data_IF_264679549169
#
_entry.id   IF_264679549169
#
_cell.length_a   1.000
_cell.length_b   1.000
_cell.length_c   1.000
_cell.angle_alpha   90.00
_cell.angle_beta   90.00
_cell.angle_gamma   90.00
#
_symmetry.space_group_name_H-M   'P 1'
#
loop_
_entity.id
_entity.type
_entity.pdbx_description
1 polymer ?
#
# COMPACT_ATOMS: atom_id res chain seq x y z
N UNK A 1 -26.91 -62.36 23.87
CA UNK A 1 -25.38 -62.69 23.78
C UNK A 1 -24.72 -61.57 22.67
N UNK A 2 -24.22 -60.77 23.14
CA UNK A 2 -22.82 -60.08 22.61
C UNK A 2 -23.20 -59.01 21.30
N UNK A 3 -22.79 -57.86 21.58
CA UNK A 3 -22.52 -57.02 21.03
C UNK A 3 -21.22 -56.88 19.95
N UNK A 4 -21.68 -57.08 18.68
CA UNK A 4 -20.60 -57.21 17.77
C UNK A 4 -20.05 -55.64 17.60
N UNK A 5 -18.89 -54.56 18.52
CA UNK A 5 -17.92 -54.89 17.43
C UNK A 5 -17.49 -54.52 16.42
N UNK A 6 -17.86 -53.35 16.05
CA UNK A 6 -16.69 -52.46 14.60
C UNK A 6 -17.22 -50.90 14.90
N UNK A 7 -16.43 -50.11 16.18
CA UNK A 7 -15.05 -49.45 15.85
C UNK A 7 -14.95 -49.41 14.51
N UNK A 8 -15.76 -48.62 13.85
CA UNK A 8 -14.93 -47.50 12.69
C UNK A 8 -14.97 -46.41 13.24
N UNK A 9 -13.69 -46.45 13.81
CA UNK A 9 -13.22 -45.08 14.80
C UNK A 9 -13.11 -44.21 12.94
N UNK A 10 -13.93 -43.19 13.37
CA UNK A 10 -14.21 -42.03 12.33
C UNK A 10 -13.10 -40.79 12.78
N UNK A 11 -11.43 -41.55 12.92
CA UNK A 11 -10.35 -40.54 12.72
C UNK A 11 -10.55 -39.41 11.53
N UNK A 12 -11.28 -38.73 11.46
CA UNK A 12 -11.58 -37.47 10.40
C UNK A 12 -10.63 -37.00 10.84
N UNK A 13 -9.08 -36.92 11.46
CA UNK A 13 -8.77 -36.04 11.39
C UNK A 13 -8.83 -34.81 10.65
N UNK A 14 -9.56 -33.83 11.10
CA UNK A 14 -9.97 -32.15 10.43
C UNK A 14 -8.54 -31.35 10.64
N UNK A 15 -7.46 -31.73 9.64
CA UNK A 15 -6.33 -30.74 9.26
C UNK A 15 -7.19 -29.09 9.18
N UNK A 16 -7.93 -28.77 10.52
CA UNK A 16 -7.74 -27.04 10.24
C UNK A 16 -6.30 -26.53 9.64
N UNK A 17 -5.94 -26.60 8.69
CA UNK A 17 -5.15 -25.82 8.16
C UNK A 17 -5.79 -24.11 8.02
N UNK A 18 -4.79 -23.45 9.31
CA UNK A 18 -4.45 -22.22 9.44
C UNK A 18 -4.24 -21.82 8.24
N UNK A 19 -4.95 -20.99 7.28
CA UNK A 19 -4.77 -20.41 5.77
C UNK A 19 -4.18 -19.18 7.12
N UNK A 20 -2.73 -19.47 7.10
CA UNK A 20 -2.52 -17.87 7.10
C UNK A 20 -2.61 -16.95 5.98
N UNK A 21 -3.43 -15.72 5.95
CA UNK A 21 -4.11 -14.93 5.36
C UNK A 21 -2.96 -13.97 5.32
N UNK A 22 -2.45 -14.65 3.94
CA UNK A 22 -1.24 -14.00 3.26
C UNK A 22 -1.89 -12.28 3.16
N UNK A 23 -0.90 -11.28 3.55
CA UNK A 23 -0.68 -10.06 3.72
C UNK A 23 -1.89 -9.22 2.51
N UNK A 24 -3.36 -9.27 2.84
CA UNK A 24 -3.92 -8.24 1.48
C UNK A 24 -3.52 -7.22 1.77
N UNK A 25 -3.00 -6.58 0.72
CA UNK A 25 -2.71 -5.24 0.75
C UNK A 25 -4.61 -4.96 0.01
N UNK A 26 -4.85 -4.29 1.34
CA UNK A 26 -6.45 -3.67 1.79
C UNK A 26 -6.20 -2.44 0.69
N UNK A 27 -7.17 -2.47 -0.42
CA UNK A 27 -6.92 -0.76 -1.17
C UNK A 27 -7.17 0.35 -0.42
N UNK A 28 -6.69 1.66 -0.29
CA UNK A 28 -7.13 2.85 0.76
C UNK A 28 -8.65 3.14 0.57
N UNK A 29 -9.10 3.34 -0.28
CA UNK A 29 -10.58 3.37 -0.60
C UNK A 29 -11.37 2.36 0.16
N UNK A 30 -11.16 1.00 0.42
CA UNK A 30 -12.33 0.14 0.79
C UNK A 30 -11.58 0.09 2.47
N UNK A 31 -10.83 0.39 2.74
CA UNK A 31 -10.23 0.99 4.10
C UNK A 31 -11.11 2.17 4.73
N UNK A 32 -11.10 2.91 4.20
CA UNK A 32 -11.56 4.14 4.19
C UNK A 32 -13.32 4.25 4.62
N UNK A 33 -13.60 3.01 3.78
CA UNK A 33 -15.40 3.44 3.62
C UNK A 33 -16.24 3.52 4.97
N UNK A 34 -15.60 2.62 5.85
CA UNK A 34 -16.11 2.48 7.11
C UNK A 34 -16.06 3.74 8.18
N UNK A 35 -15.09 4.95 7.88
CA UNK A 35 -15.50 6.04 8.28
C UNK A 35 -16.72 7.27 7.35
N UNK A 36 -17.11 7.08 6.62
CA UNK A 36 -18.23 7.58 6.40
C UNK A 36 -19.29 7.51 7.01
N UNK A 37 -20.00 8.39 7.71
CA UNK A 37 -21.12 8.79 8.74
C UNK A 37 -20.34 8.82 9.97
N UNK A 38 -18.93 9.09 10.60
CA UNK A 38 -18.29 9.18 11.77
C UNK A 38 -18.38 10.55 11.72
N UNK A 39 -18.48 11.01 13.02
CA UNK A 39 -17.36 12.46 13.39
C UNK A 39 -16.09 12.94 13.07
N UNK A 40 -15.83 13.50 12.79
CA UNK A 40 -14.73 14.29 12.59
C UNK A 40 -13.30 13.74 13.70
N UNK A 41 -13.89 14.07 15.02
CA UNK A 41 -13.21 13.28 16.39
C UNK A 41 -12.81 11.49 16.16
N UNK A 42 -13.53 11.49 15.90
CA UNK A 42 -13.97 9.86 15.95
C UNK A 42 -12.88 9.08 14.86
N UNK A 43 -12.88 10.08 13.32
CA UNK A 43 -11.79 9.62 12.50
C UNK A 43 -10.05 9.68 13.01
N UNK A 44 -10.34 11.08 13.04
CA UNK A 44 -9.25 11.72 13.73
C UNK A 44 -8.48 10.44 14.87
N UNK A 45 -9.34 10.02 15.63
CA UNK A 45 -8.67 8.83 16.81
C UNK A 45 -8.81 7.74 16.27
N UNK A 46 -9.41 7.32 15.54
CA UNK A 46 -9.56 5.56 14.84
C UNK A 46 -9.01 5.24 13.40
N UNK A 47 -8.62 6.40 12.33
CA UNK A 47 -7.80 6.36 11.75
C UNK A 47 -6.68 6.57 11.48
N UNK A 48 -5.97 4.86 11.10
CA UNK A 48 -4.54 4.51 11.54
C UNK A 48 -3.64 4.19 10.05
N UNK A 49 -3.67 5.58 9.33
CA UNK A 49 -3.19 5.21 7.68
C UNK A 49 -1.59 4.27 7.48
N UNK A 50 -0.77 4.27 9.08
CA UNK A 50 0.29 3.67 9.05
C UNK A 50 0.19 2.03 8.85
N UNK A 51 -0.96 1.76 9.27
CA UNK A 51 -1.52 0.41 9.13
C UNK A 51 -1.25 -0.09 7.38
N UNK A 52 -1.63 0.48 7.09
CA UNK A 52 -1.92 0.55 5.34
C UNK A 52 -0.21 0.62 4.55
N UNK A 53 0.96 1.05 5.60
CA UNK A 53 2.23 1.39 4.65
C UNK A 53 2.31 2.93 4.29
N UNK A 54 1.38 3.51 5.04
CA UNK A 54 1.34 5.36 4.51
C UNK A 54 2.34 5.87 5.75
N UNK A 55 2.95 7.10 5.50
CA UNK A 55 3.81 7.91 5.93
C UNK A 55 2.49 9.13 6.26
N UNK A 56 2.37 9.24 7.65
CA UNK A 56 1.82 10.67 7.75
C UNK A 56 2.26 11.84 8.33
N UNK A 57 1.70 12.85 7.52
CA UNK A 57 2.26 13.99 7.88
C UNK A 57 1.21 14.89 8.78
N UNK A 58 2.39 15.46 10.02
CA UNK A 58 1.71 16.50 11.07
C UNK A 58 0.17 15.33 11.18
N UNK A 59 -0.70 16.33 12.60
CA UNK A 59 -1.54 16.20 12.98
C UNK A 59 -2.81 17.08 11.38
N UNK A 60 -3.86 16.04 11.23
CA UNK A 60 -4.98 16.29 10.31
C UNK A 60 -5.22 17.60 10.58
N UNK A 61 -5.45 18.30 9.08
CA UNK A 61 -6.05 19.71 9.10
C UNK A 61 -7.40 19.40 9.34
N UNK A 62 -8.26 20.24 10.21
CA UNK A 62 -9.42 20.22 10.55
C UNK A 62 -10.18 21.44 10.06
N UNK A 63 -11.56 21.92 9.31
CA UNK A 63 -12.26 23.33 8.78
C UNK A 63 -13.17 22.68 9.15
N UNK A 64 -14.79 23.65 9.34
CA UNK A 64 -15.80 23.84 9.79
C UNK A 64 -16.44 22.90 8.58
N UNK A 65 -15.83 22.36 7.21
CA UNK A 65 -16.64 21.67 6.23
C UNK A 65 -15.15 20.34 5.74
N UNK A 66 -14.70 20.11 6.41
CA UNK A 66 -13.44 19.15 6.00
C UNK A 66 -11.97 18.95 6.61
N UNK A 67 -12.41 17.46 7.00
CA UNK A 67 -10.87 16.79 7.67
C UNK A 67 -9.89 16.03 6.40
N UNK A 68 -8.67 16.45 6.64
CA UNK A 68 -7.67 16.44 5.77
C UNK A 68 -6.61 15.97 6.32
N UNK A 69 -6.48 14.30 5.72
CA UNK A 69 -5.36 13.92 5.80
C UNK A 69 -4.15 13.58 5.31
N UNK A 70 -2.77 14.24 5.43
CA UNK A 70 -1.74 14.66 4.30
C UNK A 70 -1.17 13.32 4.63
N UNK A 71 -1.09 12.62 4.13
CA UNK A 71 0.35 11.18 3.37
C UNK A 71 1.64 11.01 2.20
N UNK A 72 2.57 10.74 2.89
CA UNK A 72 3.61 10.22 1.75
C UNK A 72 3.31 9.11 1.11
N UNK A 73 3.18 9.13 -0.33
CA UNK A 73 3.79 8.30 -1.04
C UNK A 73 5.17 8.02 -1.40
N UNK A 74 6.52 7.51 -1.01
CA UNK A 74 7.64 7.12 -1.91
C UNK A 74 7.23 6.38 -2.95
N UNK A 75 8.04 6.60 -3.80
CA UNK A 75 7.97 6.09 -5.49
C UNK A 75 9.12 6.27 -5.46
N UNK A 76 9.56 4.46 -6.04
CA UNK A 76 11.28 4.86 -6.46
C UNK A 76 10.87 4.35 -7.92
N UNK A 77 11.20 5.12 -8.60
CA UNK A 77 11.54 5.56 -9.99
C UNK A 77 12.44 4.74 -10.44
N UNK A 78 12.81 3.52 -11.34
CA UNK A 78 14.10 3.02 -11.72
C UNK A 78 14.26 3.72 -12.72
N UNK A 79 15.94 4.48 -13.05
CA UNK A 79 16.42 5.34 -14.29
C UNK A 79 16.23 4.22 -15.39
N UNK A 80 16.01 4.37 -16.88
CA UNK A 80 16.18 3.50 -17.73
C UNK A 80 17.45 3.40 -18.12
N UNK A 81 18.03 2.39 -18.70
CA UNK A 81 19.63 2.53 -18.81
C UNK A 81 19.55 2.68 -20.23
N UNK A 82 20.27 4.20 -20.53
CA UNK A 82 20.56 3.85 -22.20
C UNK A 82 21.63 3.14 -22.35
N UNK A 83 21.36 1.97 -23.13
CA UNK A 83 22.19 1.75 -24.35
C UNK A 83 22.65 1.90 -25.29
N UNK A 84 23.77 2.27 -25.38
CA UNK A 84 24.72 3.13 -26.03
C UNK A 84 25.54 2.42 -26.89
N UNK A 85 24.18 1.91 -28.20
CA UNK A 85 25.42 1.44 -28.71
C UNK A 85 26.42 1.79 -29.56
N UNK A 86 27.77 0.99 -29.77
CA UNK A 86 28.88 1.43 -29.61
C UNK A 86 28.79 0.91 -31.75
N UNK A 87 29.13 2.11 -32.15
CA UNK A 87 29.56 1.98 -33.67
C UNK A 87 30.33 0.58 -33.99
N UNK A 88 29.80 -0.03 -34.75
CA UNK A 88 30.35 -1.45 -35.17
C UNK A 88 31.23 -1.67 -36.17
N UNK A 89 31.87 -0.39 -36.41
CA UNK A 89 33.27 0.18 -37.63
C UNK A 89 34.72 -0.31 -36.83
N UNK A 90 34.96 -0.67 -35.79
CA UNK A 90 36.13 -1.12 -35.05
C UNK A 90 36.68 -2.40 -35.20
N UNK A 91 37.26 -2.95 -35.82
CA UNK A 91 37.64 -4.68 -36.51
C UNK A 91 38.79 -5.06 -35.20
N UNK A 92 38.56 -4.48 -33.49
CA UNK A 92 39.42 -4.97 -32.69
C UNK A 92 38.50 -6.05 -31.62
N UNK A 93 37.89 -7.24 -31.95
CA UNK A 93 37.33 -8.05 -31.07
C UNK A 93 38.39 -8.15 -30.36
N UNK A 94 38.26 -7.64 -28.97
CA UNK A 94 39.29 -8.50 -27.69
C UNK A 94 38.11 -7.68 -26.69
N UNK A 95 36.92 -8.98 -26.17
CA UNK A 95 36.60 -8.99 -25.07
C UNK A 95 36.54 -7.58 -24.47
N UNK A 96 34.67 -6.95 -24.91
CA UNK A 96 34.09 -5.41 -24.48
C UNK A 96 33.71 -6.47 -22.72
N UNK A 97 34.49 -6.50 -21.76
CA UNK A 97 34.46 -6.76 -20.27
C UNK A 97 33.07 -6.08 -20.17
N UNK A 98 32.28 -6.63 -19.74
CA UNK A 98 30.88 -5.86 -19.29
C UNK A 98 31.00 -5.17 -18.22
N UNK A 99 32.27 -4.13 -17.98
CA UNK A 99 32.40 -3.32 -17.03
C UNK A 99 31.43 -2.68 -16.60
N UNK A 100 30.73 -3.25 -15.25
CA UNK A 100 30.00 -2.58 -14.62
C UNK A 100 29.93 -1.65 -14.16
N UNK A 101 29.47 -0.59 -15.01
CA UNK A 101 29.25 0.74 -14.91
C UNK A 101 28.16 0.52 -13.64
N UNK A 102 28.92 0.51 -12.13
CA UNK A 102 27.77 0.93 -11.14
C UNK A 102 27.49 2.13 -11.53
N UNK A 103 26.35 2.31 -12.45
CA UNK A 103 25.34 3.42 -12.07
C UNK A 103 24.79 3.20 -10.89
N UNK A 104 25.39 3.86 -9.61
CA UNK A 104 24.40 3.63 -8.39
C UNK A 104 22.67 3.98 -8.89
N UNK A 105 21.98 3.12 -8.18
CA UNK A 105 20.96 3.81 -8.37
C UNK A 105 19.73 5.49 -8.30
N UNK A 106 19.77 5.78 -9.19
CA UNK A 106 19.63 7.02 -9.22
C UNK A 106 18.31 7.34 -9.35
N UNK A 107 17.37 6.65 -7.99
CA UNK A 107 15.89 6.65 -8.01
C UNK A 107 15.87 8.10 -7.41
N UNK A 108 14.71 9.07 -8.15
CA UNK A 108 14.37 10.12 -7.50
C UNK A 108 13.43 10.02 -6.36
N UNK A 109 14.08 10.49 -5.27
CA UNK A 109 13.14 10.33 -4.35
C UNK A 109 12.06 11.56 -4.23
N UNK A 110 11.27 11.52 -5.25
CA UNK A 110 9.83 12.21 -5.02
C UNK A 110 9.04 12.16 -3.95
N UNK A 111 8.69 12.70 -3.17
CA UNK A 111 7.64 12.80 -1.81
C UNK A 111 6.14 13.42 -2.48
N UNK A 112 6.05 12.16 -3.08
CA UNK A 112 4.30 12.50 -3.76
C UNK A 112 3.40 13.00 -2.24
N UNK A 113 2.74 13.99 -2.10
CA UNK A 113 1.52 14.36 -1.18
C UNK A 113 0.60 13.21 -1.96
N UNK A 114 -0.56 12.49 -0.90
CA UNK A 114 -1.89 12.81 -1.23
C UNK A 114 -2.52 12.75 -0.18
N UNK A 115 -3.43 14.00 -0.15
CA UNK A 115 -4.86 14.83 0.72
C UNK A 115 -5.36 13.60 0.60
N UNK A 116 -6.20 13.03 1.58
CA UNK A 116 -7.42 12.53 1.43
C UNK A 116 -8.35 13.31 2.66
N UNK A 117 -9.45 14.15 1.79
CA UNK A 117 -10.33 14.96 2.28
C UNK A 117 -11.79 14.27 2.09
N UNK A 118 -12.06 14.19 3.63
CA UNK A 118 -13.18 13.97 4.15
C UNK A 118 -14.28 15.12 4.49
N UNK A 119 -15.43 15.13 3.35
CA UNK A 119 -16.17 16.26 3.39
C UNK A 119 -17.19 16.36 4.47
N UNK A 120 -17.36 16.98 5.55
CA UNK A 120 -17.71 17.02 6.98
C UNK A 120 -19.23 18.22 6.51
N UNK A 121 -20.41 17.77 7.01
CA UNK A 121 -21.86 18.20 7.26
C UNK A 121 -21.65 19.32 8.45
N UNK A 122 -22.28 19.74 8.84
CA UNK A 122 -22.74 20.99 9.81
C UNK A 122 -22.52 20.40 11.56
N UNK A 123 -23.09 19.01 11.33
CA UNK A 123 -22.37 18.41 12.50
C UNK A 123 -21.47 17.55 12.07
N UNK A 124 -20.64 17.99 11.68
CA UNK A 124 -19.37 17.50 11.85
C UNK A 124 -18.81 16.06 11.79
N UNK A 125 -19.87 15.41 10.87
CA UNK A 125 -20.25 13.57 10.16
C UNK A 125 -19.56 14.00 8.59
N UNK A 126 -18.67 12.67 8.51
CA UNK A 126 -17.92 12.72 7.52
C UNK A 126 -19.24 12.21 6.46
N UNK A 127 -19.68 12.80 4.88
CA UNK A 127 -20.37 12.61 4.07
C UNK A 127 -19.67 11.80 2.77
N UNK A 128 -18.60 12.36 2.59
CA UNK A 128 -17.67 11.66 1.69
C UNK A 128 -16.12 11.75 1.61
N UNK A 129 -15.53 11.36 0.38
CA UNK A 129 -14.20 11.21 1.01
C UNK A 129 -13.83 11.52 -0.76
N UNK A 130 -12.84 12.69 -0.79
CA UNK A 130 -11.82 13.21 -2.08
C UNK A 130 -10.91 13.04 -2.20
N UNK A 131 -9.95 12.80 -2.94
CA UNK A 131 -8.02 12.32 -2.92
C UNK A 131 -7.82 13.24 -4.02
N UNK A 132 -7.04 14.16 -3.67
CA UNK A 132 -6.29 14.93 -4.32
C UNK A 132 -4.86 14.79 -3.98
N UNK A 133 -4.09 14.85 -4.89
CA UNK A 133 -2.34 14.47 -5.22
C UNK A 133 -1.85 13.60 -6.32
N UNK A 134 -0.72 13.94 -6.63
CA UNK A 134 -0.25 13.20 -7.91
C UNK A 134 -0.09 11.64 -7.55
N UNK A 135 -0.03 11.11 -6.32
CA UNK A 135 0.06 9.69 -5.54
C UNK A 135 -1.31 9.25 -4.71
N UNK A 136 -2.37 9.88 -4.90
CA UNK A 136 -3.21 9.34 -4.63
C UNK A 136 -3.84 8.32 -5.60
#
# INVERSE_FOLDING_TARGET
>A
MVNYKICLGTLALVLQGCATSGWQSVPLQDYLQPYIGQSADQIQQNLNLRTLGFQTLKQPQRSNQNLVFTVLRPINIPVPIAQSYGDASSPMSGSVRLGSVSTSQQSYDVNFYCHIIFELDQQQIARSIRYEGKAC
#
